data_IF_146611356038
#
_entry.id   IF_146611356038
#
_cell.length_a   1.000
_cell.length_b   1.000
_cell.length_c   1.000
_cell.angle_alpha   90.00
_cell.angle_beta   90.00
_cell.angle_gamma   90.00
#
_symmetry.space_group_name_H-M   'P 1'
#
loop_
_entity.id
_entity.type
_entity.pdbx_description
1 polymer ?
#
# COMPACT_ATOMS: atom_id res chain seq x y z
N UNK A 1 1.58 27.72 14.33
CA UNK A 1 2.50 28.37 14.24
C UNK A 1 2.61 27.92 12.16
N UNK A 2 2.75 28.93 11.62
CA UNK A 2 2.91 28.76 10.49
C UNK A 2 3.03 30.37 9.31
N UNK A 3 3.52 29.98 8.14
CA UNK A 3 3.88 31.31 7.40
C UNK A 3 3.05 32.56 7.40
N UNK A 4 2.13 32.83 7.96
CA UNK A 4 1.28 34.00 8.71
C UNK A 4 0.63 33.19 9.61
N UNK A 5 0.42 33.84 10.62
CA UNK A 5 -0.10 34.21 11.78
C UNK A 5 -1.37 33.33 12.04
N UNK A 6 -2.14 33.53 10.92
CA UNK A 6 -3.43 32.70 10.60
C UNK A 6 -3.45 31.46 9.69
N UNK A 7 -2.17 30.82 9.38
CA UNK A 7 -2.44 29.58 8.65
C UNK A 7 -1.42 28.58 9.86
N UNK A 8 -1.79 27.55 9.69
CA UNK A 8 -1.32 26.52 10.55
C UNK A 8 0.11 26.31 9.59
N UNK A 9 0.72 25.63 10.51
CA UNK A 9 2.33 25.38 9.52
C UNK A 9 2.33 24.39 8.98
N UNK A 10 1.85 22.96 9.95
CA UNK A 10 1.57 21.82 10.06
C UNK A 10 -0.17 21.58 9.93
N UNK A 11 -0.15 20.73 8.56
CA UNK A 11 -1.80 20.11 8.97
C UNK A 11 -2.20 19.73 10.04
N UNK A 12 -3.47 20.65 10.17
CA UNK A 12 -4.09 20.39 11.74
C UNK A 12 -3.02 20.26 12.87
N UNK A 13 -2.11 21.18 13.11
CA UNK A 13 -1.01 20.47 13.88
C UNK A 13 -1.15 19.47 14.61
N UNK A 14 -0.83 18.69 13.36
CA UNK A 14 -0.59 17.10 13.45
C UNK A 14 -1.39 16.33 14.28
N UNK A 15 -2.58 17.01 14.59
CA UNK A 15 -3.53 15.98 14.97
C UNK A 15 -3.40 16.16 16.89
N UNK A 16 -2.41 16.83 17.04
CA UNK A 16 -1.58 16.33 18.78
C UNK A 16 -0.77 15.17 18.96
N UNK A 17 -0.97 14.14 17.91
CA UNK A 17 0.10 12.74 17.89
C UNK A 17 1.50 13.11 16.88
N UNK A 18 1.94 13.82 16.53
CA UNK A 18 3.30 14.34 16.06
C UNK A 18 3.79 15.41 16.63
N UNK A 19 5.22 15.72 16.01
CA UNK A 19 6.10 16.88 15.88
C UNK A 19 5.98 17.25 14.65
N UNK A 20 5.41 18.45 14.58
CA UNK A 20 5.53 19.95 13.74
C UNK A 20 7.27 20.24 12.79
N UNK A 21 7.55 19.71 12.10
CA UNK A 21 8.84 20.04 11.53
C UNK A 21 8.97 20.80 10.29
N UNK A 22 9.78 21.78 10.21
CA UNK A 22 9.83 22.88 9.17
C UNK A 22 11.05 22.04 8.10
N UNK A 23 11.14 21.81 7.01
CA UNK A 23 12.16 21.58 6.34
C UNK A 23 12.00 22.74 5.05
N UNK A 24 13.15 23.93 5.16
CA UNK A 24 13.16 25.09 4.28
C UNK A 24 11.32 25.54 4.35
N UNK A 25 10.86 25.52 3.56
CA UNK A 25 9.49 25.93 3.34
C UNK A 25 8.64 25.28 3.14
N UNK A 26 8.61 23.87 3.69
CA UNK A 26 7.49 22.82 3.89
C UNK A 26 7.61 22.41 5.40
N UNK A 27 6.22 22.16 5.39
CA UNK A 27 5.82 21.92 6.60
C UNK A 27 5.93 20.33 6.77
N UNK A 28 5.99 19.86 7.71
CA UNK A 28 5.81 17.90 7.60
C UNK A 28 5.80 17.67 9.58
N UNK A 29 4.76 16.90 9.33
CA UNK A 29 4.56 16.05 10.34
C UNK A 29 5.30 15.16 10.93
N UNK A 30 5.74 14.45 11.84
CA UNK A 30 6.45 13.85 12.30
C UNK A 30 5.61 12.40 13.48
N UNK A 31 5.01 12.09 13.05
CA UNK A 31 4.19 11.64 13.81
C UNK A 31 4.44 10.72 15.15
N UNK A 32 4.00 10.47 16.23
CA UNK A 32 4.43 9.69 17.52
C UNK A 32 4.37 8.65 16.86
N UNK A 33 4.31 7.38 17.50
CA UNK A 33 4.85 5.43 17.50
C UNK A 33 2.71 5.42 17.83
N UNK A 34 2.17 4.92 16.67
CA UNK A 34 1.15 4.35 16.62
C UNK A 34 -0.14 5.06 16.42
N UNK A 35 0.27 6.42 15.36
CA UNK A 35 -0.16 7.24 14.26
C UNK A 35 0.92 7.57 13.17
N UNK A 36 -0.23 7.33 11.86
CA UNK A 36 0.10 7.85 10.49
C UNK A 36 -0.74 8.93 9.67
N UNK A 37 -0.24 8.74 8.52
CA UNK A 37 -0.70 9.81 7.78
C UNK A 37 -0.36 11.24 7.77
N UNK A 38 -0.81 12.04 6.79
CA UNK A 38 -0.07 13.13 6.68
C UNK A 38 -0.23 14.49 7.63
N UNK A 39 -1.28 13.99 8.66
CA UNK A 39 -1.46 14.83 10.20
C UNK A 39 -1.47 14.72 10.91
N UNK A 40 -1.12 13.40 11.33
CA UNK A 40 -0.99 12.16 12.49
C UNK A 40 -2.56 11.69 12.59
N UNK A 41 -3.46 11.62 12.56
CA UNK A 41 -4.74 11.65 12.49
C UNK A 41 -5.24 9.68 12.31
N UNK A 42 -4.78 9.11 11.56
CA UNK A 42 -4.92 7.88 11.40
C UNK A 42 -4.15 6.51 12.83
N UNK A 43 -4.95 6.14 13.62
CA UNK A 43 -4.12 5.27 14.72
C UNK A 43 -3.43 4.36 13.22
N UNK A 44 -2.53 3.79 14.31
CA UNK A 44 -1.74 2.86 13.69
C UNK A 44 -1.61 1.43 14.53
N UNK A 45 -1.61 0.40 13.89
CA UNK A 45 -1.05 -0.75 14.60
C UNK A 45 0.08 -1.16 15.26
N UNK A 46 0.29 -0.90 16.78
CA UNK A 46 1.18 -1.00 17.69
C UNK A 46 1.47 -2.45 18.17
N UNK A 47 0.96 -2.93 18.05
CA UNK A 47 1.38 -4.72 18.46
C UNK A 47 1.03 -5.29 17.40
N UNK A 48 2.02 -6.24 16.63
CA UNK A 48 2.07 -6.85 15.12
C UNK A 48 2.39 -8.45 15.69
N UNK A 49 2.27 -8.58 16.74
CA UNK A 49 2.08 -10.22 17.28
C UNK A 49 0.84 -10.89 18.06
N UNK A 50 -0.12 -9.87 18.18
CA UNK A 50 -1.02 -10.29 19.69
C UNK A 50 -2.01 -10.70 19.20
N UNK A 51 -2.76 -10.74 17.82
CA UNK A 51 -3.78 -11.01 16.93
C UNK A 51 -4.86 -9.80 17.83
N UNK A 52 -4.51 -9.22 18.07
CA UNK A 52 -5.12 -8.13 18.14
C UNK A 52 -5.49 -7.03 17.50
N UNK A 53 -6.49 -6.30 16.67
CA UNK A 53 -7.02 -5.07 16.27
C UNK A 53 -6.69 -3.89 16.76
N UNK A 54 -5.44 -3.16 17.42
CA UNK A 54 -5.37 -2.47 18.07
C UNK A 54 -5.50 -0.95 17.35
N UNK A 55 -5.84 -0.52 16.21
CA UNK A 55 -6.11 0.48 15.48
C UNK A 55 -7.76 0.27 15.34
N UNK A 56 -8.12 -0.89 15.02
CA UNK A 56 -9.41 -0.79 14.79
C UNK A 56 -9.77 -0.54 13.33
N UNK A 57 -9.07 -0.71 12.55
CA UNK A 57 -9.03 -0.81 10.66
C UNK A 57 -9.87 -1.88 10.09
N UNK A 58 -9.74 -2.82 10.82
CA UNK A 58 -10.14 -4.26 10.37
C UNK A 58 -9.37 -5.51 9.73
N UNK A 59 -7.87 -5.23 10.10
CA UNK A 59 -6.54 -6.00 9.91
C UNK A 59 -5.90 -6.20 11.07
N UNK A 60 -5.02 -6.96 11.18
CA UNK A 60 -4.50 -7.63 12.59
C UNK A 60 -3.02 -7.86 11.92
N UNK A 61 -2.24 -7.63 13.15
CA UNK A 61 -0.86 -8.58 12.77
C UNK A 61 -0.30 -7.92 11.56
N UNK A 62 0.54 -8.75 11.24
CA UNK A 62 0.98 -8.87 9.65
C UNK A 62 0.10 -8.79 8.11
N UNK A 63 -0.93 -9.05 8.93
CA UNK A 63 -2.14 -8.64 7.51
C UNK A 63 -2.35 -7.20 7.71
N UNK A 64 -1.83 -6.83 8.86
CA UNK A 64 -2.01 -4.62 8.57
C UNK A 64 -0.12 -4.23 7.98
N UNK A 65 -0.61 -3.26 6.97
CA UNK A 65 0.27 -2.71 6.58
C UNK A 65 1.61 -1.87 7.55
N UNK A 66 1.35 -1.37 8.19
CA UNK A 66 2.08 -1.09 9.39
C UNK A 66 2.83 -1.48 10.05
N UNK A 67 2.70 -2.78 10.02
CA UNK A 67 2.99 -4.16 10.69
C UNK A 67 4.07 -4.75 9.70
N UNK A 68 4.22 -4.12 8.66
CA UNK A 68 5.43 -4.61 7.78
C UNK A 68 6.48 -4.38 7.90
N UNK A 69 6.47 -3.39 8.60
CA UNK A 69 8.29 -2.55 8.66
C UNK A 69 8.98 -3.42 10.00
N UNK A 70 7.69 -4.39 10.93
CA UNK A 70 8.32 -4.86 11.88
C UNK A 70 9.06 -6.12 12.03
N UNK A 71 10.03 -6.48 12.65
CA UNK A 71 11.29 -7.22 12.26
C UNK A 71 9.80 -8.94 12.61
N UNK A 72 8.93 -8.79 13.36
CA UNK A 72 8.22 -10.56 13.36
C UNK A 72 7.37 -10.38 12.37
N UNK A 73 7.29 -9.29 11.13
CA UNK A 73 6.63 -9.50 9.49
C UNK A 73 7.11 -9.95 8.76
N UNK A 74 9.10 -9.51 8.70
CA UNK A 74 9.26 -8.96 7.57
C UNK A 74 9.51 -10.37 6.44
N UNK A 75 9.35 -11.84 7.29
CA UNK A 75 9.19 -13.10 6.58
C UNK A 75 7.68 -13.50 6.70
N UNK A 76 6.57 -12.56 6.68
CA UNK A 76 5.50 -12.66 6.43
C UNK A 76 4.58 -12.58 5.22
N UNK A 77 4.55 -14.07 4.65
CA UNK A 77 3.26 -13.93 3.52
C UNK A 77 2.60 -12.41 3.06
N UNK A 78 1.89 -12.15 4.05
CA UNK A 78 1.37 -10.90 4.45
C UNK A 78 1.96 -9.48 3.89
N UNK A 79 3.27 -9.29 4.26
CA UNK A 79 4.31 -8.09 3.95
C UNK A 79 4.85 -8.44 2.62
N UNK A 80 4.49 -8.91 2.38
CA UNK A 80 5.26 -9.23 0.96
C UNK A 80 5.11 -8.19 -0.07
N UNK A 81 5.71 -6.95 -0.36
CA UNK A 81 5.36 -5.77 -1.38
C UNK A 81 5.06 -6.56 -3.02
N UNK A 82 4.21 -6.09 -3.61
CA UNK A 82 4.21 -6.34 -5.17
C UNK A 82 4.98 -5.68 -5.58
N UNK A 83 5.75 -6.36 -6.88
CA UNK A 83 6.87 -5.50 -7.84
C UNK A 83 6.11 -4.53 -8.38
N UNK A 84 6.84 -3.51 -8.79
CA UNK A 84 6.07 -2.13 -9.15
C UNK A 84 6.08 -2.40 -10.45
N UNK A 85 4.59 -1.81 -11.23
CA UNK A 85 4.17 -2.66 -12.56
C UNK A 85 4.53 -2.50 -13.50
N UNK A 86 5.72 -0.89 -13.05
CA UNK A 86 6.63 -0.05 -14.82
C UNK A 86 7.24 -1.18 -14.83
N UNK A 87 8.21 -1.69 -13.32
CA UNK A 87 9.32 -2.59 -13.05
C UNK A 87 8.83 -4.01 -13.96
N UNK A 88 7.73 -4.22 -14.18
CA UNK A 88 7.05 -5.95 -14.11
C UNK A 88 7.07 -5.13 -15.91
N UNK A 89 6.54 -4.30 -16.87
CA UNK A 89 6.28 -4.28 -18.17
C UNK A 89 7.48 -3.59 -18.72
N UNK A 90 8.74 -3.08 -18.03
CA UNK A 90 9.61 -3.16 -18.67
C UNK A 90 10.69 -4.26 -18.98
N UNK A 91 10.45 -5.57 -18.25
CA UNK A 91 11.49 -6.48 -18.50
C UNK A 91 10.86 -7.46 -18.94
N UNK A 92 9.06 -7.09 -18.99
CA UNK A 92 8.78 -8.31 -19.92
C UNK A 92 8.73 -7.35 -21.61
N UNK A 93 8.31 -8.67 -22.13
CA UNK A 93 8.21 -8.31 -23.72
C UNK A 93 6.73 -7.60 -23.83
N UNK A 94 6.82 -6.45 -24.70
CA UNK A 94 5.25 -5.95 -25.14
C UNK A 94 4.79 -6.69 -26.05
N UNK A 95 3.27 -6.96 -25.88
CA UNK A 95 2.36 -7.35 -26.64
C UNK A 95 2.62 -7.29 -27.71
N UNK A 96 2.43 -7.99 -29.05
CA UNK A 96 2.15 -7.43 -30.33
C UNK A 96 0.85 -6.65 -30.39
N UNK A 97 0.44 -5.79 -31.19
CA UNK A 97 -0.37 -5.02 -31.56
C UNK A 97 -1.79 -5.62 -31.78
N UNK A 98 -1.60 -6.51 -32.29
CA UNK A 98 -2.74 -7.82 -32.82
C UNK A 98 -2.88 -8.73 -31.23
N UNK A 99 -2.01 -8.78 -30.39
CA UNK A 99 -2.52 -9.23 -29.27
C UNK A 99 -3.85 -9.33 -28.14
N UNK A 100 -4.49 -10.05 -28.23
CA UNK A 100 -5.67 -10.53 -27.28
C UNK A 100 -5.37 -9.42 -26.18
N UNK A 101 -6.70 -9.02 -25.73
CA UNK A 101 -6.78 -8.07 -24.53
C UNK A 101 -6.08 -9.03 -22.88
N UNK A 102 -6.08 -10.34 -23.11
CA UNK A 102 -6.06 -11.41 -22.62
C UNK A 102 -4.48 -11.45 -22.02
N UNK A 103 -3.81 -11.60 -23.67
CA UNK A 103 -2.34 -11.12 -23.90
C UNK A 103 -1.93 -10.26 -23.36
N UNK A 104 -2.68 -9.44 -23.33
CA UNK A 104 -2.27 -7.74 -22.71
C UNK A 104 -2.62 -7.46 -21.56
N UNK A 105 -3.15 -8.15 -20.65
CA UNK A 105 -3.53 -8.26 -19.36
C UNK A 105 -2.94 -9.59 -18.53
N UNK A 106 -2.12 -10.40 -19.14
CA UNK A 106 -1.91 -11.66 -18.79
C UNK A 106 -0.21 -11.23 -17.53
N UNK A 107 -0.06 -10.40 -17.75
CA UNK A 107 0.96 -9.73 -16.36
C UNK A 107 0.50 -9.63 -15.14
N UNK A 108 -0.59 -8.85 -15.04
CA UNK A 108 -1.15 -9.32 -13.33
C UNK A 108 -1.46 -10.54 -13.39
N UNK A 109 -1.09 -12.18 -14.05
CA UNK A 109 -1.57 -12.72 -12.90
C UNK A 109 -0.42 -14.37 -12.86
N UNK A 110 0.49 -13.48 -13.61
CA UNK A 110 1.97 -14.28 -14.29
C UNK A 110 2.92 -14.42 -13.14
N UNK A 111 3.94 -15.50 -13.24
CA UNK A 111 4.39 -15.78 -12.26
C UNK A 111 5.44 -14.02 -12.26
N UNK A 112 6.02 -14.35 -10.83
CA UNK A 112 6.90 -12.83 -10.64
C UNK A 112 6.92 -11.57 -11.49
N UNK A 113 5.32 -11.65 -10.93
CA UNK A 113 4.71 -10.06 -11.90
C UNK A 113 3.93 -9.50 -10.56
N UNK A 114 3.01 -8.36 -10.72
CA UNK A 114 2.62 -7.87 -10.14
C UNK A 114 2.09 -8.36 -8.89
N UNK A 115 1.61 -9.97 -8.93
CA UNK A 115 1.07 -10.72 -7.94
C UNK A 115 1.97 -11.86 -8.06
N UNK A 116 1.90 -12.46 -5.96
CA UNK A 116 2.62 -13.56 -5.97
C UNK A 116 1.94 -14.46 -5.64
N UNK A 117 0.10 -14.56 -5.68
CA UNK A 117 -0.55 -15.94 -5.83
C UNK A 117 -1.98 -16.10 -6.29
N UNK A 118 -1.70 -15.31 -7.82
CA UNK A 118 -2.73 -15.15 -8.56
C UNK A 118 -3.37 -16.36 -8.70
N UNK A 119 -4.54 -16.68 -9.00
CA UNK A 119 -5.07 -18.24 -9.07
C UNK A 119 -5.27 -18.58 -10.56
N UNK A 120 -3.87 -18.90 -11.49
CA UNK A 120 -4.29 -18.96 -12.58
C UNK A 120 -5.19 -19.44 -13.66
N UNK A 121 -5.76 -20.90 -12.83
CA UNK A 121 -6.50 -21.27 -13.57
C UNK A 121 -7.94 -20.62 -13.32
N UNK A 122 -8.62 -19.73 -12.29
CA UNK A 122 -9.40 -19.26 -12.35
C UNK A 122 -9.42 -17.91 -14.13
N UNK A 123 -8.27 -17.86 -14.30
CA UNK A 123 -8.12 -16.54 -15.22
C UNK A 123 -7.75 -17.27 -16.82
N UNK A 124 -8.83 -17.82 -17.27
CA UNK A 124 -8.53 -18.48 -18.78
C UNK A 124 -9.35 -17.43 -19.62
N UNK A 125 -8.47 -17.92 -21.34
CA UNK A 125 -9.01 -16.80 -22.47
C UNK A 125 -10.54 -16.59 -22.20
N UNK A 126 -11.08 -18.13 -22.41
CA UNK A 126 -12.11 -17.95 -22.29
C UNK A 126 -13.21 -17.40 -21.29
N UNK A 127 -12.81 -17.72 -19.98
CA UNK A 127 -13.66 -17.48 -18.75
C UNK A 127 -13.84 -16.04 -18.37
N UNK A 128 -12.36 -15.24 -18.71
CA UNK A 128 -12.33 -13.84 -18.44
C UNK A 128 -13.61 -12.97 -18.97
N UNK A 129 -14.02 -13.14 -19.90
CA UNK A 129 -14.93 -12.30 -20.39
C UNK A 129 -16.36 -12.76 -19.59
N UNK A 130 -16.90 -13.82 -19.09
CA UNK A 130 -18.01 -14.18 -18.79
C UNK A 130 -17.96 -13.37 -16.67
N UNK A 131 -16.80 -12.89 -16.31
CA UNK A 131 -16.53 -12.36 -14.99
C UNK A 131 -16.82 -10.97 -14.98
N UNK A 132 -16.68 -10.34 -16.36
CA UNK A 132 -17.05 -8.56 -16.57
C UNK A 132 -18.08 -8.33 -17.29
N UNK A 133 -18.86 -9.17 -18.26
CA UNK A 133 -20.03 -9.34 -18.77
C UNK A 133 -21.00 -9.60 -17.84
N UNK A 134 -22.01 -8.53 -17.05
CA UNK A 134 -23.26 -8.49 -15.97
C UNK A 134 -23.92 -7.59 -16.82
#
# INVERSE_FOLDING_TARGET
MGRHCTLDGCPRSCSNHGQCSKDGNVWSCRCHEGWGGHDCSVPQETNCNDEIDNDADGLVDCADSECCNKGQCQDSLMCMSSPDPLDILLRKQPPAVTASFYQKMKFLIEEQSVQSYAHKDEYSESQFWSAFVK
#
